data_IF_151053261336
#
_entry.id   IF_151053261336
#
_cell.length_a   1.000
_cell.length_b   1.000
_cell.length_c   1.000
_cell.angle_alpha   90.00
_cell.angle_beta   90.00
_cell.angle_gamma   90.00
#
_symmetry.space_group_name_H-M   'P 1'
#
loop_
_entity.id
_entity.type
_entity.pdbx_description
1 polymer ?
#
# COMPACT_ATOMS: atom_id res chain seq x y z
N UNK A 1 -18.72 -5.61 -7.65
CA UNK A 1 -20.04 -5.01 -6.55
C UNK A 1 -19.08 -4.54 -5.30
N UNK A 2 -19.02 -3.49 -4.32
CA UNK A 2 -18.93 -3.02 -3.31
C UNK A 2 -19.12 -4.52 -2.15
N UNK A 3 -18.46 -5.19 -1.80
CA UNK A 3 -18.72 -6.33 -1.29
C UNK A 3 -19.55 -6.25 0.34
N UNK A 4 -19.35 -4.85 0.69
CA UNK A 4 -19.67 -4.45 2.27
C UNK A 4 -21.38 -3.51 1.94
N UNK A 5 -21.52 -3.04 0.47
CA UNK A 5 -22.61 -2.12 0.41
C UNK A 5 -22.89 -1.09 1.07
N UNK A 6 -21.45 -0.66 1.95
CA UNK A 6 -21.25 0.43 2.85
C UNK A 6 -21.47 1.29 1.76
N UNK A 7 -21.41 3.11 2.10
CA UNK A 7 -21.12 4.44 1.57
C UNK A 7 -19.82 4.74 1.70
N UNK A 8 -18.75 5.19 0.89
CA UNK A 8 -17.90 6.27 1.08
C UNK A 8 -17.89 7.01 2.20
N UNK A 9 -19.11 7.72 2.68
CA UNK A 9 -19.23 8.09 3.84
C UNK A 9 -18.98 7.73 5.12
N UNK A 10 -19.69 6.12 4.98
CA UNK A 10 -19.78 5.35 6.40
C UNK A 10 -18.57 4.72 6.59
N UNK A 11 -17.99 4.22 5.45
CA UNK A 11 -16.79 3.43 5.44
C UNK A 11 -15.45 4.60 6.27
N UNK A 12 -15.78 6.08 5.49
CA UNK A 12 -14.70 6.61 6.35
C UNK A 12 -15.22 7.30 7.65
N UNK A 13 -16.45 7.56 8.28
CA UNK A 13 -16.43 7.89 9.68
C UNK A 13 -16.30 6.45 10.33
N UNK A 14 -16.09 4.93 9.47
CA UNK A 14 -16.31 3.43 10.79
C UNK A 14 -14.42 4.06 10.42
N UNK A 15 -13.54 3.71 10.08
CA UNK A 15 -12.45 4.35 9.88
C UNK A 15 -11.53 5.50 9.87
N UNK A 16 -12.67 6.27 10.82
CA UNK A 16 -12.63 7.16 11.22
C UNK A 16 -11.28 7.98 10.30
N UNK A 17 -11.47 8.61 9.56
CA UNK A 17 -11.23 9.13 8.38
C UNK A 17 -11.63 10.42 8.18
N UNK A 18 -11.20 11.57 7.98
CA UNK A 18 -11.76 13.08 7.64
C UNK A 18 -12.14 13.05 6.55
N UNK A 19 -11.78 12.41 5.05
CA UNK A 19 -12.34 12.98 3.72
C UNK A 19 -12.57 11.35 2.99
N UNK A 20 -13.94 11.13 3.06
CA UNK A 20 -14.56 10.10 2.23
C UNK A 20 -14.49 9.93 0.43
N UNK A 21 -13.65 11.35 -0.14
CA UNK A 21 -12.76 11.03 -1.50
C UNK A 21 -12.20 10.23 -1.45
N UNK A 22 -11.53 10.24 -0.50
CA UNK A 22 -9.88 9.44 -0.83
C UNK A 22 -10.22 7.76 -0.59
N UNK A 23 -11.07 7.38 -0.09
CA UNK A 23 -12.01 6.31 -0.67
C UNK A 23 -12.40 6.11 -1.62
N UNK A 24 -13.04 6.79 -2.54
CA UNK A 24 -13.36 6.83 -4.18
C UNK A 24 -11.99 7.09 -4.81
N UNK A 25 -11.00 7.64 -4.38
CA UNK A 25 -9.78 7.59 -4.99
C UNK A 25 -9.01 6.34 -5.12
N UNK A 26 -8.53 6.03 -3.75
CA UNK A 26 -8.33 4.44 -3.53
C UNK A 26 -9.12 3.46 -4.24
N UNK A 27 -10.07 3.95 -4.66
CA UNK A 27 -11.44 2.55 -5.17
C UNK A 27 -10.66 2.51 -6.49
N UNK A 28 -10.80 3.88 -7.44
CA UNK A 28 -10.09 3.94 -8.71
C UNK A 28 -9.08 3.18 -8.37
N UNK A 29 -7.97 4.06 -7.88
CA UNK A 29 -6.80 3.16 -8.51
C UNK A 29 -6.51 2.17 -7.99
N UNK A 30 -6.99 1.56 -7.52
CA UNK A 30 -6.87 -0.23 -6.89
C UNK A 30 -7.65 -0.95 -8.17
N UNK A 31 -8.75 -0.39 -9.06
CA UNK A 31 -9.24 -1.46 -9.81
C UNK A 31 -8.70 -0.89 -11.13
N UNK A 32 -7.59 0.05 -11.07
CA UNK A 32 -6.86 0.37 -12.19
C UNK A 32 -5.28 -0.47 -12.22
N UNK A 33 -4.91 0.03 -11.46
CA UNK A 33 -3.40 -0.78 -11.04
C UNK A 33 -3.29 -1.66 -10.11
N UNK A 34 -4.70 -2.50 -9.49
CA UNK A 34 -4.38 -3.09 -8.42
C UNK A 34 -3.49 -2.66 -6.93
N UNK A 35 -3.20 -3.85 -6.36
CA UNK A 35 -2.05 -3.00 -4.68
C UNK A 35 -0.97 -2.10 -5.08
N UNK A 36 -0.66 -1.87 -6.79
CA UNK A 36 0.48 -1.09 -6.93
C UNK A 36 -0.04 0.55 -6.97
N UNK A 37 -1.49 0.69 -7.45
CA UNK A 37 -1.94 1.92 -7.80
C UNK A 37 -1.57 2.33 -6.17
N UNK A 38 -1.95 1.67 -4.92
CA UNK A 38 -2.29 2.35 -3.62
C UNK A 38 -0.40 2.71 -3.25
N UNK A 39 0.05 1.95 -3.78
CA UNK A 39 1.83 2.42 -3.15
C UNK A 39 2.37 3.99 -2.98
N UNK A 40 2.91 3.78 -2.00
CA UNK A 40 3.28 5.79 -2.41
C UNK A 40 3.96 5.75 -3.56
N UNK A 41 3.15 7.01 -4.09
CA UNK A 41 4.24 7.66 -5.38
C UNK A 41 5.24 8.79 -4.87
N UNK A 42 6.62 8.55 -5.05
CA UNK A 42 7.72 9.46 -5.26
C UNK A 42 6.91 10.99 -4.64
N UNK A 43 7.00 11.30 -3.49
CA UNK A 43 6.17 12.99 -3.28
C UNK A 43 7.53 14.12 -4.49
N UNK A 44 6.19 14.87 -5.02
CA UNK A 44 6.62 15.99 -5.95
C UNK A 44 7.24 15.39 -7.33
N UNK A 45 7.31 16.29 -8.26
CA UNK A 45 7.69 16.36 -9.69
C UNK A 45 9.16 15.81 -9.70
N UNK A 46 9.10 14.86 -10.87
CA UNK A 46 10.39 14.09 -11.41
C UNK A 46 11.30 15.58 -11.78
N UNK A 47 12.46 15.30 -11.13
CA UNK A 47 13.59 16.13 -11.50
C UNK A 47 14.03 15.88 -13.07
N UNK A 48 14.15 17.60 -13.45
CA UNK A 48 14.21 17.93 -15.28
C UNK A 48 15.90 17.21 -16.05
N UNK A 49 16.83 17.15 -14.69
CA UNK A 49 18.30 16.45 -15.35
C UNK A 49 18.28 15.28 -15.31
N UNK A 50 18.84 14.63 -16.79
CA UNK A 50 19.42 13.39 -17.39
C UNK A 50 20.78 13.67 -16.48
N UNK A 51 20.99 13.26 -15.55
CA UNK A 51 21.82 12.67 -14.46
C UNK A 51 21.39 11.74 -13.48
N UNK A 52 21.43 10.37 -13.76
CA UNK A 52 21.37 9.31 -12.95
C UNK A 52 22.27 9.57 -11.73
N UNK A 53 21.72 10.40 -11.03
CA UNK A 53 21.66 10.37 -9.68
C UNK A 53 21.30 9.22 -8.52
N UNK A 54 22.10 8.11 -8.71
CA UNK A 54 22.33 6.91 -7.87
C UNK A 54 22.06 7.53 -6.07
N UNK A 55 20.97 8.61 -5.92
CA UNK A 55 20.76 7.85 -5.10
C UNK A 55 19.94 6.98 -4.39
N UNK A 56 21.06 5.96 -4.22
CA UNK A 56 21.02 4.77 -3.42
C UNK A 56 19.25 5.12 -3.21
N UNK A 57 18.85 3.83 -3.89
CA UNK A 57 17.25 3.34 -3.49
C UNK A 57 18.04 2.78 -1.98
N UNK A 58 16.84 3.08 -1.11
CA UNK A 58 17.01 2.14 0.31
C UNK A 58 16.61 0.74 -0.62
N UNK A 59 17.31 0.15 -1.04
CA UNK A 59 17.30 -1.52 -0.74
C UNK A 59 16.51 -1.73 0.65
N UNK A 60 15.20 -1.68 0.36
CA UNK A 60 14.09 -2.46 1.17
C UNK A 60 15.15 -3.93 1.26
N UNK A 61 15.85 -4.03 2.25
CA UNK A 61 16.82 -5.45 2.07
C UNK A 61 15.70 -6.16 1.84
N UNK A 62 15.55 -6.99 0.76
CA UNK A 62 15.09 -8.03 0.45
C UNK A 62 15.03 -8.94 1.31
N UNK A 63 13.99 -9.35 1.89
CA UNK A 63 14.56 -10.41 3.35
C UNK A 63 15.01 -11.51 2.28
N UNK A 64 16.04 -11.98 2.57
CA UNK A 64 16.06 -13.54 2.12
C UNK A 64 15.30 -14.70 2.74
N UNK A 65 15.21 -15.61 1.44
CA UNK A 65 14.25 -16.86 1.45
C UNK A 65 13.61 -17.24 2.64
N UNK A 66 14.76 -17.18 3.53
CA UNK A 66 15.01 -17.39 4.92
C UNK A 66 14.19 -16.97 6.32
N UNK A 67 14.55 -15.48 5.90
CA UNK A 67 13.84 -14.37 6.81
C UNK A 67 12.58 -14.18 6.78
N UNK A 68 11.70 -14.66 5.23
CA UNK A 68 10.48 -14.77 4.95
C UNK A 68 9.73 -16.15 5.38
N UNK A 69 10.93 -16.69 5.82
CA UNK A 69 9.84 -18.15 6.38
C UNK A 69 9.82 -18.42 8.04
N UNK A 70 10.21 -17.79 8.12
CA UNK A 70 10.97 -17.65 9.78
C UNK A 70 9.47 -16.65 9.92
N UNK A 71 9.20 -15.41 9.34
CA UNK A 71 8.07 -14.41 9.95
C UNK A 71 6.79 -15.35 9.41
N UNK A 72 6.89 -15.89 8.13
CA UNK A 72 5.50 -17.40 7.94
C UNK A 72 5.29 -18.21 9.18
N UNK A 73 6.06 -18.62 9.41
CA UNK A 73 6.21 -19.47 10.75
C UNK A 73 5.90 -19.01 11.80
N UNK A 74 6.53 -17.64 12.18
CA UNK A 74 5.96 -16.61 13.46
C UNK A 74 4.44 -16.76 13.59
N UNK A 75 3.99 -15.54 12.22
CA UNK A 75 2.42 -15.76 12.11
C UNK A 75 1.68 -16.73 12.25
N UNK A 76 1.86 -18.34 11.36
CA UNK A 76 1.25 -19.53 11.77
C UNK A 76 0.91 -19.91 13.24
N UNK A 77 2.38 -19.57 14.12
CA UNK A 77 2.29 -20.03 15.02
C UNK A 77 1.09 -19.21 16.34
N UNK A 78 1.39 -17.60 16.05
CA UNK A 78 0.58 -16.74 16.40
C UNK A 78 -1.63 -17.16 15.99
N UNK A 79 -1.60 -17.75 14.89
CA UNK A 79 -2.82 -18.33 14.80
C UNK A 79 -3.42 -18.91 14.58
N UNK A 80 -2.20 -20.24 15.04
CA UNK A 80 -3.10 -21.66 15.70
C UNK A 80 -2.68 -21.87 17.06
N UNK A 81 -2.72 -20.61 17.59
CA UNK A 81 -2.54 -20.20 19.53
C UNK A 81 -3.69 -20.27 20.23
#
# INVERSE_FOLDING_TARGET
>A
MLETGASHVETAIQFNLNNSSLISRWLIAFREQGIEGLKPKSKGRPSMSKKANNQKKKEEKKLTREEELEREIELLRLENA
#
